data_IF_184315682002
#
_entry.id   IF_184315682002
#
_cell.length_a   1.000
_cell.length_b   1.000
_cell.length_c   1.000
_cell.angle_alpha   90.00
_cell.angle_beta   90.00
_cell.angle_gamma   90.00
#
_symmetry.space_group_name_H-M   'P 1'
#
loop_
_entity.id
_entity.type
_entity.pdbx_description
1 polymer ?
#
# COMPACT_ATOMS: atom_id res chain seq x y z
N UNK A 1 -16.43 -1.27 -5.82
CA UNK A 1 -15.51 -0.65 -6.24
C UNK A 1 -14.81 -0.28 -7.55
N UNK A 2 -14.80 0.32 -8.12
CA UNK A 2 -14.15 0.90 -9.32
C UNK A 2 -12.15 0.79 -9.54
N UNK A 3 -11.99 -0.49 -9.54
CA UNK A 3 -10.34 -1.18 -9.57
C UNK A 3 -9.79 -0.66 -10.52
N UNK A 4 -8.57 0.80 -10.33
CA UNK A 4 -8.19 1.28 -11.11
C UNK A 4 -6.38 0.45 -11.30
N UNK A 5 -6.21 -0.76 -10.65
CA UNK A 5 -5.68 -1.81 -11.33
C UNK A 5 -6.67 -3.02 -11.93
N UNK A 6 -6.89 -2.85 -13.29
CA UNK A 6 -7.71 -3.95 -13.50
C UNK A 6 -7.38 -5.42 -13.70
N UNK A 7 -6.18 -5.29 -13.79
CA UNK A 7 -5.65 -6.87 -13.96
C UNK A 7 -5.28 -7.47 -12.73
N UNK A 8 -4.90 -7.18 -11.82
CA UNK A 8 -4.51 -6.99 -10.31
C UNK A 8 -5.72 -7.77 -9.73
N UNK A 9 -6.60 -6.75 -9.76
CA UNK A 9 -8.06 -7.16 -9.39
C UNK A 9 -8.82 -8.67 -9.78
N UNK A 10 -8.66 -8.94 -10.88
CA UNK A 10 -8.66 -9.95 -11.33
C UNK A 10 -8.26 -11.41 -11.40
N UNK A 11 -7.06 -11.37 -10.43
CA UNK A 11 -6.83 -12.15 -9.33
C UNK A 11 -5.23 -12.40 -10.20
N UNK A 12 -4.88 -11.36 -10.56
CA UNK A 12 -3.32 -11.28 -9.99
C UNK A 12 -2.61 -11.16 -9.29
N UNK A 13 -3.05 -10.47 -8.78
CA UNK A 13 -2.66 -9.76 -7.30
C UNK A 13 -2.44 -11.24 -5.84
N UNK A 14 -3.04 -12.25 -6.33
CA UNK A 14 -3.07 -13.37 -5.84
C UNK A 14 -2.24 -14.16 -5.89
N UNK A 15 -1.57 -14.12 -6.97
CA UNK A 15 -0.50 -14.44 -7.77
C UNK A 15 1.34 -14.15 -6.78
N UNK A 16 0.72 -12.84 -6.75
CA UNK A 16 2.41 -12.27 -5.67
C UNK A 16 2.46 -13.22 -4.44
N UNK A 17 3.70 -12.99 -4.34
CA UNK A 17 3.61 -13.40 -2.41
C UNK A 17 3.93 -12.41 -2.07
N UNK A 18 3.44 -12.40 -0.66
CA UNK A 18 3.19 -10.96 0.44
C UNK A 18 3.80 -9.94 0.45
N UNK A 19 5.85 -9.82 -0.03
CA UNK A 19 6.37 -9.44 -0.80
C UNK A 19 6.42 -8.48 -1.84
N UNK A 20 5.55 -8.85 -2.86
CA UNK A 20 5.50 -8.31 -3.63
C UNK A 20 4.36 -7.91 -3.88
N UNK A 21 3.34 -8.17 -3.22
CA UNK A 21 2.11 -7.30 -2.60
C UNK A 21 2.35 -5.79 -1.99
N UNK A 22 3.10 -6.06 -1.06
CA UNK A 22 3.79 -4.75 -0.16
C UNK A 22 4.92 -4.56 -1.12
N UNK A 23 5.46 -4.40 -1.96
CA UNK A 23 6.43 -3.86 -2.47
C UNK A 23 5.39 -2.81 -3.76
N UNK A 24 4.56 -3.68 -4.41
CA UNK A 24 3.43 -2.66 -5.05
C UNK A 24 2.37 -1.39 -4.86
N UNK A 25 2.10 -2.15 -2.88
CA UNK A 25 1.39 -0.52 -2.41
C UNK A 25 2.29 0.12 -1.66
N UNK A 26 3.97 0.20 -1.63
CA UNK A 26 4.88 0.74 -1.60
C UNK A 26 5.23 1.74 -2.34
N UNK A 27 5.04 1.66 -3.78
CA UNK A 27 5.42 2.11 -5.50
C UNK A 27 3.87 3.22 -5.10
N UNK A 28 2.75 2.96 -4.76
CA UNK A 28 1.34 3.62 -4.57
C UNK A 28 2.06 5.18 -3.35
N UNK A 29 2.62 4.35 -2.40
CA UNK A 29 2.82 5.34 -1.26
C UNK A 29 4.14 6.57 -1.59
N UNK A 30 5.21 5.74 -1.86
CA UNK A 30 6.24 6.83 -2.97
C UNK A 30 5.76 7.76 -4.31
N UNK A 31 4.49 6.88 -4.68
CA UNK A 31 3.52 8.10 -5.69
C UNK A 31 2.65 9.09 -4.46
N UNK A 32 1.87 9.32 -3.67
CA UNK A 32 2.05 10.03 -2.82
C UNK A 32 2.64 10.46 -2.12
N UNK A 33 3.59 10.56 -1.48
CA UNK A 33 4.49 11.52 -1.24
C UNK A 33 5.40 12.46 -2.24
N UNK A 34 5.28 11.66 -3.82
CA UNK A 34 5.78 12.30 -4.69
C UNK A 34 5.05 13.78 -4.80
N UNK A 35 3.59 13.58 -4.91
CA UNK A 35 2.76 14.94 -5.24
C UNK A 35 2.02 15.56 -3.79
N UNK A 36 2.56 15.25 -3.01
CA UNK A 36 1.84 15.96 -1.59
C UNK A 36 2.68 17.05 -1.63
N UNK A 37 1.44 17.91 -1.44
CA UNK A 37 1.82 19.60 -1.56
C UNK A 37 2.18 20.36 -3.16
N UNK A 38 1.73 19.34 -3.91
CA UNK A 38 2.57 19.69 -4.92
C UNK A 38 0.84 19.57 -6.13
N UNK A 39 0.51 18.73 -6.13
CA UNK A 39 -0.77 18.20 -6.74
C UNK A 39 -1.73 17.66 -5.79
N UNK A 40 -2.97 17.92 -5.51
CA UNK A 40 -3.83 17.56 -4.93
C UNK A 40 -4.58 16.18 -5.55
N UNK A 41 -4.77 16.25 -6.63
CA UNK A 41 -5.48 15.21 -7.31
C UNK A 41 -4.62 14.00 -7.43
N UNK A 42 -3.13 14.65 -8.06
CA UNK A 42 -2.16 13.09 -7.90
C UNK A 42 -2.15 12.65 -7.01
N UNK A 43 -1.43 13.50 -5.66
CA UNK A 43 -1.78 12.74 -4.25
C UNK A 43 -2.98 12.10 -4.31
N UNK A 44 -3.82 12.37 -4.16
CA UNK A 44 -4.93 11.53 -4.01
C UNK A 44 -5.42 10.57 -5.14
N UNK A 45 -5.14 10.86 -6.07
CA UNK A 45 -5.25 9.35 -6.99
C UNK A 45 -4.26 8.41 -6.67
N UNK A 46 -3.28 8.89 -6.30
CA UNK A 46 -2.34 7.77 -5.46
C UNK A 46 -2.22 7.22 -4.01
N UNK A 47 -3.19 7.78 -3.13
CA UNK A 47 -3.83 7.49 -2.01
C UNK A 47 -4.78 6.31 -2.26
N UNK A 48 -5.70 6.61 -3.08
CA UNK A 48 -6.73 5.45 -3.41
C UNK A 48 -6.49 4.18 -4.16
N UNK A 49 -5.14 4.58 -4.83
CA UNK A 49 -4.91 2.96 -5.74
C UNK A 49 -3.63 2.46 -4.43
N UNK A 50 -3.23 2.91 -3.28
CA UNK A 50 -2.72 2.28 -2.43
C UNK A 50 -3.75 1.72 -1.34
N UNK A 51 -4.86 2.18 -1.38
CA UNK A 51 -6.08 1.58 -0.40
C UNK A 51 -6.79 0.32 -1.15
N UNK A 52 -7.10 0.16 -2.91
CA UNK A 52 -7.02 -0.59 -3.49
C UNK A 52 -6.25 -1.16 -3.28
N UNK A 53 -5.15 -1.72 -3.49
CA UNK A 53 -4.13 -2.67 -3.19
C UNK A 53 -3.91 -3.56 -1.21
N UNK A 54 -4.12 -2.36 -0.60
CA UNK A 54 -4.46 -2.77 0.72
C UNK A 54 -5.79 -3.77 0.95
N UNK A 55 -6.88 -3.24 -0.20
CA UNK A 55 -7.74 -3.94 -0.19
C UNK A 55 -8.07 -5.10 -0.55
N UNK A 56 -7.38 -5.38 -1.37
CA UNK A 56 -7.10 -7.02 -2.35
C UNK A 56 -5.84 -7.86 -1.56
N UNK A 57 -4.99 -7.13 -0.70
CA UNK A 57 -4.11 -7.66 0.31
C UNK A 57 -4.92 -8.66 1.36
N UNK A 58 -6.00 -7.80 2.14
CA UNK A 58 -6.68 -8.09 3.15
C UNK A 58 -7.45 -9.00 2.68
N UNK A 59 -7.92 -8.81 1.16
CA UNK A 59 -9.40 -9.65 0.63
C UNK A 59 -8.75 -10.58 0.78
N UNK A 60 -7.09 -11.15 0.42
CA UNK A 60 -6.34 -12.59 0.37
C UNK A 60 -6.47 -13.67 1.41
N UNK A 61 -6.97 -14.24 1.01
CA UNK A 61 -7.26 -15.74 2.02
C UNK A 61 -6.44 -16.70 2.90
N UNK A 62 -5.07 -16.29 1.86
CA UNK A 62 -3.62 -16.68 2.16
C UNK A 62 -3.03 -15.63 3.67
N UNK A 63 -3.53 -14.55 3.76
CA UNK A 63 -3.10 -13.94 4.69
C UNK A 63 -4.14 -13.09 6.08
N UNK A 64 -5.30 -14.64 6.26
CA UNK A 64 -6.24 -14.49 6.71
C UNK A 64 -5.42 -14.69 8.26
N UNK A 65 -4.30 -15.42 8.81
CA UNK A 65 -3.93 -15.40 10.02
C UNK A 65 -2.97 -13.84 10.51
N UNK A 66 -3.07 -12.77 9.19
CA UNK A 66 -2.00 -11.82 9.59
C UNK A 66 -2.87 -10.88 9.13
N UNK A 67 -4.37 -10.66 9.22
CA UNK A 67 -5.16 -9.59 8.85
C UNK A 67 -5.01 -8.44 10.23
N UNK A 68 -4.80 -8.69 11.49
CA UNK A 68 -4.67 -7.77 12.42
C UNK A 68 -3.35 -7.03 11.88
N UNK A 69 -2.49 -7.62 11.76
CA UNK A 69 -1.37 -6.56 10.87
C UNK A 69 -1.47 -6.04 9.94
N UNK A 70 -1.38 -6.52 8.54
CA UNK A 70 -2.28 -6.02 7.87
C UNK A 70 -3.00 -4.81 7.90
N UNK A 71 -4.00 -4.71 8.38
CA UNK A 71 -5.33 -3.76 8.86
C UNK A 71 -4.48 -2.86 9.64
N UNK A 72 -3.79 -3.04 10.71
CA UNK A 72 -2.98 -1.77 11.41
C UNK A 72 -2.13 -1.25 10.38
N UNK A 73 -1.56 -1.70 9.37
CA UNK A 73 -0.55 -0.90 8.95
C UNK A 73 -1.68 -0.49 7.64
N UNK A 74 -2.77 -0.88 7.48
CA UNK A 74 -3.60 0.43 6.44
C UNK A 74 -4.38 1.36 7.22
N UNK A 75 -4.71 1.68 8.57
CA UNK A 75 -4.85 2.30 9.62
C UNK A 75 -3.51 3.24 9.48
N UNK A 76 -2.18 2.73 9.76
CA UNK A 76 -1.65 3.88 9.44
C UNK A 76 -1.24 4.72 8.75
N UNK A 77 -1.50 4.06 7.56
CA UNK A 77 -1.41 4.89 6.42
C UNK A 77 -2.06 5.77 5.96
N UNK A 78 -3.60 5.64 6.45
CA UNK A 78 -4.76 6.38 6.28
C UNK A 78 -4.06 7.62 7.47
N UNK A 79 -4.27 7.39 8.38
CA UNK A 79 -3.57 8.60 9.52
C UNK A 79 -2.56 9.38 8.86
N UNK A 80 -1.55 8.47 8.45
CA UNK A 80 -0.31 9.31 7.89
C UNK A 80 -0.99 10.51 6.83
N UNK A 81 -1.54 9.71 5.67
CA UNK A 81 -2.64 10.67 4.57
C UNK A 81 -3.46 11.70 5.40
N UNK A 82 -3.94 11.47 6.34
CA UNK A 82 -4.86 12.88 6.80
C UNK A 82 -3.78 13.81 7.99
N UNK A 83 -2.60 13.36 8.17
CA UNK A 83 -1.56 14.81 9.35
C UNK A 83 -1.30 13.91 10.04
N UNK A 84 -1.52 12.21 10.69
CA UNK A 84 -0.69 11.42 11.70
C UNK A 84 -0.59 12.02 13.07
N UNK A 85 -2.29 12.23 13.17
CA UNK A 85 -2.53 12.71 14.85
C UNK A 85 -2.82 11.51 15.50
N UNK A 86 -3.04 10.16 15.10
CA UNK A 86 -3.70 9.16 15.97
C UNK A 86 -2.15 8.58 16.29
N UNK A 87 -1.47 8.24 15.62
CA UNK A 87 -0.57 7.13 15.46
C UNK A 87 0.70 7.83 15.30
N UNK A 88 0.85 8.83 15.16
CA UNK A 88 2.41 10.06 14.83
C UNK A 88 2.83 9.40 13.93
N UNK A 89 1.74 8.82 12.69
CA UNK A 89 2.46 8.53 11.67
C UNK A 89 2.71 9.88 10.45
N UNK A 90 3.86 9.26 9.75
CA UNK A 90 4.05 9.87 8.47
C UNK A 90 4.21 8.88 7.33
N UNK A 91 4.02 9.81 5.91
CA UNK A 91 4.37 9.00 4.61
C UNK A 91 5.76 8.29 4.15
N UNK A 92 6.70 9.13 4.56
CA UNK A 92 8.07 8.81 5.10
C UNK A 92 8.02 7.41 5.67
N UNK A 93 7.94 7.27 6.70
CA UNK A 93 8.13 5.69 7.66
C UNK A 93 7.74 5.07 6.96
N UNK A 94 6.22 5.22 6.37
CA UNK A 94 5.74 4.13 5.87
C UNK A 94 6.38 3.72 4.37
N UNK A 95 6.82 4.55 3.72
CA UNK A 95 7.67 4.44 2.65
C UNK A 95 8.48 3.53 3.14
N UNK A 96 9.41 3.47 3.76
CA UNK A 96 10.81 2.95 4.52
C UNK A 96 10.57 1.56 4.88
N UNK A 97 9.17 1.42 5.30
CA UNK A 97 9.04 0.22 5.62
C UNK A 97 8.45 -0.63 4.48
N UNK A 98 7.69 0.04 3.60
CA UNK A 98 7.81 -0.90 2.14
C UNK A 98 8.90 -1.05 1.35
N UNK A 99 9.80 0.07 1.24
CA UNK A 99 11.47 -0.15 0.57
C UNK A 99 12.38 -1.37 0.68
N UNK A 100 12.08 -2.07 2.21
CA UNK A 100 12.50 -3.49 2.18
C UNK A 100 12.25 -4.54 1.76
N UNK A 101 10.64 -4.20 1.59
CA UNK A 101 9.71 -6.10 0.61
C UNK A 101 10.11 -5.69 -0.39
N UNK A 102 10.31 -3.93 -0.83
CA UNK A 102 10.50 -3.82 -2.46
C UNK A 102 11.87 -4.51 -2.66
N UNK A 103 12.85 -4.21 -1.78
CA UNK A 103 13.83 -4.77 -2.20
C UNK A 103 14.24 -6.41 -2.09
N UNK A 104 13.49 -6.93 -1.10
CA UNK A 104 13.23 -8.23 -0.79
C UNK A 104 12.55 -8.99 -1.88
N UNK A 105 11.49 -8.67 -2.13
CA UNK A 105 10.89 -9.37 -3.40
C UNK A 105 11.61 -9.21 -5.44
N UNK A 106 13.03 -8.76 -4.96
CA UNK A 106 13.93 -8.49 -6.15
C UNK A 106 14.92 -9.70 -5.79
N UNK A 107 14.73 -9.98 -4.73
CA UNK A 107 15.96 -11.12 -4.18
C UNK A 107 15.69 -12.70 -5.16
N UNK A 108 14.44 -13.17 -5.41
CA UNK A 108 14.15 -14.06 -6.38
C UNK A 108 14.43 -14.04 -7.48
N UNK A 109 14.68 -13.78 -8.11
CA UNK A 109 14.34 -12.73 -10.22
C UNK A 109 15.91 -13.38 -10.59
#
# INVERSE_FOLDING_TARGET
>A
MNFQHKELSKGGWQKLSLAEQFANIGSEVSRAIRWQGKDEKLFWSAVERALELFYLTMSDLRWHHRLKEITRLHEVFCDAVLGGEEYNSRLEAIERYFFYYALYSRKGR
#
